data_IF_828226114993
#
_entry.id   IF_828226114993
#
_cell.length_a   1.000
_cell.length_b   1.000
_cell.length_c   1.000
_cell.angle_alpha   90.00
_cell.angle_beta   90.00
_cell.angle_gamma   90.00
#
_symmetry.space_group_name_H-M   'P 1'
#
loop_
_entity.id
_entity.type
_entity.pdbx_description
1 polymer ?
#
# COMPACT_ATOMS: atom_id res chain seq x y z
N UNK A 1 34.34 6.17 6.18
CA UNK A 1 33.90 7.32 5.32
C UNK A 1 33.17 7.78 6.44
N UNK A 2 33.35 9.01 6.80
CA UNK A 2 33.43 10.25 7.93
C UNK A 2 32.03 10.77 8.21
N UNK A 3 31.38 10.95 9.36
CA UNK A 3 30.59 11.53 9.74
C UNK A 3 30.49 12.56 9.31
N UNK A 4 29.11 13.14 8.49
CA UNK A 4 28.64 14.65 7.99
C UNK A 4 28.78 15.60 8.69
N UNK A 5 28.61 15.16 10.45
CA UNK A 5 28.39 16.55 11.13
C UNK A 5 29.81 16.32 11.91
N UNK A 6 30.41 15.40 12.21
CA UNK A 6 31.72 15.03 12.76
C UNK A 6 32.69 14.40 12.40
N UNK A 7 33.60 15.23 11.54
CA UNK A 7 34.76 15.03 10.62
C UNK A 7 35.58 13.77 11.03
N UNK A 8 35.90 13.65 12.73
CA UNK A 8 36.66 12.93 13.42
C UNK A 8 36.25 11.70 13.60
N UNK A 9 34.90 11.78 13.42
CA UNK A 9 34.36 10.09 13.52
C UNK A 9 34.01 9.45 12.36
N UNK A 10 34.29 8.11 12.46
CA UNK A 10 33.77 7.35 11.53
C UNK A 10 32.42 7.26 11.70
N UNK A 11 31.92 6.75 10.36
CA UNK A 11 30.35 6.89 9.78
C UNK A 11 30.14 5.25 9.94
N UNK A 12 29.31 4.93 10.88
CA UNK A 12 28.59 3.36 10.82
C UNK A 12 27.23 3.34 9.79
N UNK A 13 26.28 4.39 9.42
CA UNK A 13 25.04 4.35 9.82
C UNK A 13 24.71 5.52 8.24
N UNK A 14 23.82 5.27 7.57
CA UNK A 14 23.06 6.24 6.49
C UNK A 14 22.25 6.42 6.71
N UNK A 15 21.62 7.83 6.94
CA UNK A 15 20.27 8.26 7.20
C UNK A 15 19.37 7.91 5.91
N UNK A 16 18.59 6.98 5.95
CA UNK A 16 17.38 6.74 5.23
C UNK A 16 16.57 7.44 4.14
N UNK A 17 16.24 8.98 5.10
CA UNK A 17 15.65 9.96 4.29
C UNK A 17 16.61 11.19 3.76
N UNK A 18 17.76 11.24 4.18
CA UNK A 18 18.29 12.28 3.61
C UNK A 18 20.00 11.79 3.20
N UNK A 19 20.17 10.65 2.85
CA UNK A 19 21.48 10.42 2.61
C UNK A 19 23.18 9.83 3.36
N UNK A 20 22.59 10.58 4.24
CA UNK A 20 24.33 11.74 4.81
C UNK A 20 24.68 10.34 5.71
N UNK A 21 26.04 9.84 5.81
CA UNK A 21 26.83 8.90 6.56
C UNK A 21 26.79 9.49 7.97
N UNK A 22 26.78 8.81 8.81
CA UNK A 22 26.37 9.08 10.52
C UNK A 22 27.26 8.27 11.42
N UNK A 23 27.70 9.01 12.34
CA UNK A 23 28.05 8.42 13.10
C UNK A 23 27.13 7.74 14.67
N UNK A 24 27.98 7.04 15.13
CA UNK A 24 26.81 6.48 16.60
C UNK A 24 26.09 7.96 17.30
N UNK A 25 26.81 8.73 17.62
CA UNK A 25 25.88 10.24 18.10
C UNK A 25 24.63 10.81 16.91
N UNK A 26 25.40 10.47 15.95
CA UNK A 26 23.84 11.06 14.80
C UNK A 26 23.26 10.39 14.63
N UNK A 27 23.20 9.41 14.85
CA UNK A 27 22.33 8.19 14.62
C UNK A 27 21.15 7.95 15.49
N UNK A 28 19.52 7.58 15.30
CA UNK A 28 18.60 7.71 15.74
C UNK A 28 18.09 6.45 15.31
N UNK A 29 17.53 5.62 16.06
CA UNK A 29 16.40 4.61 15.23
C UNK A 29 15.07 5.03 15.32
N UNK A 30 14.49 4.51 14.55
CA UNK A 30 12.95 5.64 14.64
C UNK A 30 11.85 4.27 13.34
N UNK A 31 10.76 3.41 13.95
CA UNK A 31 10.03 2.99 12.90
C UNK A 31 11.25 1.74 12.27
N UNK A 32 11.89 1.32 13.14
CA UNK A 32 13.11 -0.04 12.46
C UNK A 32 13.60 0.78 11.04
N UNK A 33 14.10 1.57 11.53
CA UNK A 33 14.64 3.07 10.27
C UNK A 33 16.19 3.84 10.87
N UNK A 34 16.88 3.66 10.10
CA UNK A 34 18.17 4.75 11.06
C UNK A 34 17.87 6.10 10.05
N UNK A 35 17.52 7.04 11.12
CA UNK A 35 17.45 8.27 10.99
C UNK A 35 18.57 9.52 11.51
N UNK A 36 18.73 10.52 11.07
CA UNK A 36 19.49 11.73 11.39
C UNK A 36 18.42 12.15 12.60
N UNK A 37 19.58 11.91 14.36
CA UNK A 37 19.26 12.51 15.34
C UNK A 37 18.86 13.93 15.55
N UNK A 38 19.59 14.87 14.77
CA UNK A 38 19.35 16.50 14.48
C UNK A 38 18.22 17.44 13.25
N UNK A 39 17.90 15.90 12.79
CA UNK A 39 16.52 16.64 12.11
C UNK A 39 15.31 15.96 12.05
N UNK A 40 13.97 16.97 12.61
CA UNK A 40 12.82 17.07 12.79
C UNK A 40 12.59 16.67 11.19
N UNK A 41 12.70 17.29 9.92
CA UNK A 41 12.53 17.00 8.70
C UNK A 41 12.85 15.50 8.15
N UNK A 42 13.73 14.92 8.97
CA UNK A 42 14.03 13.35 8.63
C UNK A 42 13.12 12.52 9.23
N UNK A 43 12.78 13.10 10.23
CA UNK A 43 11.48 12.00 11.46
C UNK A 43 10.22 12.35 10.53
N UNK A 44 9.48 13.56 10.00
CA UNK A 44 8.32 14.23 10.01
C UNK A 44 8.11 13.12 8.36
N UNK A 45 9.68 13.16 7.48
CA UNK A 45 9.44 12.41 6.52
C UNK A 45 9.13 10.96 6.06
N UNK A 46 9.70 10.17 6.94
CA UNK A 46 9.74 8.80 7.57
C UNK A 46 8.42 8.53 7.93
N UNK A 47 7.86 9.63 8.61
CA UNK A 47 6.27 9.34 9.34
C UNK A 47 5.19 9.71 8.46
N UNK A 48 5.73 10.67 7.79
CA UNK A 48 4.76 10.72 6.26
C UNK A 48 4.75 9.83 4.74
N UNK A 49 5.63 8.94 5.03
CA UNK A 49 5.51 7.99 3.95
C UNK A 49 5.28 6.49 4.72
N UNK A 50 5.65 6.43 5.57
CA UNK A 50 4.37 5.52 6.76
C UNK A 50 3.16 5.33 6.96
N UNK A 51 2.72 6.73 7.15
CA UNK A 51 0.71 7.35 6.67
C UNK A 51 1.01 7.29 5.52
N UNK A 52 1.05 7.70 4.52
CA UNK A 52 0.96 7.04 3.22
C UNK A 52 0.88 5.77 2.92
N UNK A 53 1.61 5.08 2.86
CA UNK A 53 1.91 3.73 2.72
C UNK A 53 0.86 3.00 3.70
N UNK A 54 0.32 3.27 4.76
CA UNK A 54 -0.76 2.78 5.79
C UNK A 54 -2.18 2.90 4.76
N UNK A 55 -2.30 4.28 4.71
CA UNK A 55 -3.68 4.79 4.09
C UNK A 55 -3.78 4.26 2.07
N UNK A 56 -2.73 4.02 1.75
CA UNK A 56 -2.73 3.13 0.42
C UNK A 56 -3.10 1.56 0.88
N UNK A 57 -2.50 1.18 1.80
CA UNK A 57 -3.49 -0.08 1.93
C UNK A 57 -4.98 0.14 2.75
N UNK A 58 -4.86 0.70 2.96
CA UNK A 58 -6.50 0.83 3.47
C UNK A 58 -7.40 1.04 2.29
N UNK A 59 -6.87 1.49 0.92
CA UNK A 59 -8.19 2.07 0.07
C UNK A 59 -7.77 0.70 -0.66
N UNK A 60 -6.82 -0.07 -1.14
CA UNK A 60 -7.32 -0.94 -1.93
C UNK A 60 -7.82 -2.20 -0.91
N UNK A 61 -8.27 -2.12 0.41
CA UNK A 61 -8.91 -3.10 0.79
C UNK A 61 -10.39 -2.36 0.44
N UNK A 62 -10.89 -1.37 0.49
CA UNK A 62 -12.25 -0.47 0.17
C UNK A 62 -12.37 -1.05 -1.13
N UNK A 63 -11.25 -0.40 -2.48
CA UNK A 63 -11.79 -0.98 -3.61
C UNK A 63 -12.14 -2.18 -3.68
N UNK A 64 -11.28 -3.30 -3.00
CA UNK A 64 -11.59 -4.81 -2.84
C UNK A 64 -13.02 -5.34 -2.94
N UNK A 65 -13.41 -4.42 -1.53
CA UNK A 65 -14.79 -4.26 -1.04
C UNK A 65 -15.96 -3.90 -2.05
N UNK A 66 -15.83 -2.68 -2.79
CA UNK A 66 -16.23 -2.23 -3.52
C UNK A 66 -16.49 -2.97 -5.14
N UNK A 67 -15.71 -3.76 -5.40
CA UNK A 67 -15.44 -4.38 -6.98
C UNK A 67 -16.34 -5.89 -6.27
N UNK A 68 -16.79 -6.22 -5.14
CA UNK A 68 -16.96 -7.83 -4.77
C UNK A 68 -18.47 -7.08 -4.82
N UNK A 69 -18.93 -5.79 -4.54
CA UNK A 69 -20.24 -5.96 -4.42
C UNK A 69 -21.12 -5.41 -5.51
N UNK A 70 -20.06 -4.95 -6.39
CA UNK A 70 -20.31 -4.88 -8.13
C UNK A 70 -20.33 -5.97 -8.39
N UNK A 71 -19.56 -7.29 -8.44
CA UNK A 71 -19.85 -8.39 -8.74
C UNK A 71 -21.13 -9.10 -8.32
N UNK A 72 -21.14 -8.95 -6.94
CA UNK A 72 -22.62 -9.21 -6.45
C UNK A 72 -24.18 -8.54 -7.05
N UNK A 73 -23.96 -7.41 -7.50
CA UNK A 73 -25.49 -6.89 -8.33
C UNK A 73 -25.35 -7.57 -9.44
N UNK A 74 -24.02 -7.93 -9.90
CA UNK A 74 -24.22 -8.19 -11.80
C UNK A 74 -24.35 -10.00 -11.17
N UNK A 75 -24.23 -10.75 -10.09
CA UNK A 75 -25.01 -12.09 -9.86
C UNK A 75 -26.36 -11.91 -9.97
N UNK A 76 -27.04 -11.12 -9.19
CA UNK A 76 -28.13 -10.82 -9.01
C UNK A 76 -29.39 -10.78 -10.16
N UNK A 77 -28.96 -9.81 -11.41
CA UNK A 77 -29.30 -9.55 -12.71
C UNK A 77 -29.02 -11.21 -13.79
N UNK A 78 -27.85 -11.96 -13.14
CA UNK A 78 -27.78 -12.89 -14.13
C UNK A 78 -28.82 -14.22 -13.82
N UNK A 79 -29.29 -14.19 -12.36
CA UNK A 79 -30.12 -14.70 -12.04
C UNK A 79 -31.33 -14.29 -12.61
N UNK A 80 -32.17 -13.01 -12.58
CA UNK A 80 -33.01 -12.75 -13.37
C UNK A 80 -33.04 -13.04 -14.37
N UNK A 81 -32.48 -13.09 -15.45
CA UNK A 81 -31.82 -13.13 -16.73
C UNK A 81 -32.16 -14.66 -17.13
N UNK A 82 -31.65 -15.75 -16.45
CA UNK A 82 -31.59 -17.38 -15.91
C UNK A 82 -33.19 -17.18 -15.95
N UNK A 83 -34.08 -16.65 -14.72
CA UNK A 83 -35.69 -16.81 -15.15
C UNK A 83 -36.00 -16.82 -16.54
N UNK A 84 -35.88 -15.61 -16.69
CA UNK A 84 -36.58 -15.04 -18.35
C UNK A 84 -35.80 -16.25 -18.95
N UNK A 85 -34.88 -16.90 -19.39
CA UNK A 85 -34.54 -18.03 -20.48
C UNK A 85 -33.20 -16.80 -21.49
N UNK A 86 -33.22 -15.92 -21.03
CA UNK A 86 -32.19 -15.25 -21.47
C UNK A 86 -30.68 -15.72 -21.17
N UNK A 87 -30.29 -16.71 -21.85
CA UNK A 87 -29.09 -17.53 -21.89
C UNK A 87 -27.84 -16.94 -22.66
N UNK A 88 -27.95 -15.97 -23.41
CA UNK A 88 -26.82 -15.20 -23.80
C UNK A 88 -26.53 -14.42 -22.98
N UNK A 89 -27.43 -13.37 -22.42
CA UNK A 89 -27.31 -12.72 -21.00
C UNK A 89 -26.44 -12.86 -19.95
N UNK A 90 -27.19 -14.34 -19.42
CA UNK A 90 -26.02 -14.93 -18.33
C UNK A 90 -24.73 -15.50 -19.27
N UNK A 91 -23.66 -15.75 -20.05
CA UNK A 91 -22.85 -16.25 -20.50
C UNK A 91 -21.72 -15.47 -20.31
N UNK A 92 -22.62 -13.76 -20.72
CA UNK A 92 -21.88 -12.18 -20.42
C UNK A 92 -21.40 -12.29 -19.43
N UNK A 93 -22.86 -11.89 -18.61
CA UNK A 93 -22.97 -11.36 -17.21
C UNK A 93 -21.63 -12.55 -16.31
N UNK A 94 -21.87 -14.18 -16.49
CA UNK A 94 -20.92 -14.51 -15.53
C UNK A 94 -19.50 -13.96 -15.90
N UNK A 95 -18.84 -13.88 -17.03
CA UNK A 95 -17.56 -13.40 -17.56
C UNK A 95 -17.36 -12.04 -16.52
N UNK A 96 -18.01 -11.46 -17.05
CA UNK A 96 -18.08 -10.01 -15.82
C UNK A 96 -18.08 -10.46 -14.03
N UNK A 97 -18.76 -11.19 -14.04
CA UNK A 97 -19.05 -11.76 -11.98
C UNK A 97 -17.60 -12.31 -12.16
N UNK A 98 -17.15 -13.33 -12.78
CA UNK A 98 -15.55 -13.73 -12.69
C UNK A 98 -14.24 -12.56 -12.48
N UNK A 99 -14.10 -11.72 -13.73
CA UNK A 99 -13.53 -10.86 -13.99
C UNK A 99 -13.64 -9.61 -12.47
N UNK A 100 -14.73 -9.18 -12.00
CA UNK A 100 -15.12 -8.19 -10.93
C UNK A 100 -14.37 -9.23 -9.23
N UNK A 101 -14.62 -10.43 -9.63
CA UNK A 101 -14.36 -11.27 -8.52
C UNK A 101 -12.90 -11.43 -8.24
N UNK A 102 -12.10 -12.01 -9.47
CA UNK A 102 -10.89 -12.19 -9.46
C UNK A 102 -10.09 -10.89 -9.14
N UNK A 103 -10.78 -9.57 -9.54
CA UNK A 103 -9.85 -8.09 -9.41
C UNK A 103 -10.05 -8.10 -7.52
N UNK A 104 -11.33 -7.85 -6.89
CA UNK A 104 -11.77 -8.11 -5.78
C UNK A 104 -10.89 -8.45 -4.72
N UNK A 105 -10.44 -10.04 -5.50
CA UNK A 105 -9.90 -10.64 -4.67
C UNK A 105 -8.77 -10.18 -4.64
N UNK A 106 -7.70 -9.90 -5.38
CA UNK A 106 -6.51 -9.61 -5.82
C UNK A 106 -6.26 -8.12 -4.89
N UNK A 107 -7.21 -7.42 -5.25
CA UNK A 107 -7.33 -6.12 -4.03
C UNK A 107 -7.29 -6.32 -2.61
N UNK A 108 -7.98 -7.37 -2.11
CA UNK A 108 -8.00 -7.63 -0.65
C UNK A 108 -7.51 -8.49 -0.14
N UNK A 109 -5.96 -8.81 -1.28
CA UNK A 109 -4.43 -10.01 -0.54
C UNK A 109 -3.50 -8.84 -0.33
N UNK A 110 -3.74 -8.44 -0.93
CA UNK A 110 -2.64 -6.46 -0.81
C UNK A 110 -2.60 -5.89 0.49
#
# INVERSE_FOLDING_TARGET
>A
MKCYFHNDNDAISTCISCGRALCQLCTKEHNNVIICTNSEFCTEKVNFEIKTFEKTQKSYKIYGFFFLIIGFFIFISAILDFIKGNIGGVMIQTLFMLMFASIGYTYLKK
#
